data_IF_120258877030
#
_entry.id   IF_120258877030
#
_cell.length_a   1.000
_cell.length_b   1.000
_cell.length_c   1.000
_cell.angle_alpha   90.00
_cell.angle_beta   90.00
_cell.angle_gamma   90.00
#
_symmetry.space_group_name_H-M   'P 1'
#
loop_
_entity.id
_entity.type
_entity.pdbx_description
1 polymer ?
#
# COMPACT_ATOMS: atom_id res chain seq x y z
N UNK A 1 1.80 16.45 17.97
CA UNK A 1 0.78 16.14 17.88
C UNK A 1 0.61 15.10 16.77
N UNK A 2 1.36 14.97 15.90
CA UNK A 2 1.14 14.62 14.48
C UNK A 2 1.27 13.07 14.15
N UNK A 3 2.55 12.64 15.33
CA UNK A 3 2.78 11.05 14.68
C UNK A 3 2.22 10.18 15.41
N UNK A 4 1.15 10.65 16.62
CA UNK A 4 -0.34 9.38 16.86
C UNK A 4 -1.08 8.62 15.98
N UNK A 5 -1.50 10.14 15.14
CA UNK A 5 -2.34 9.97 13.67
C UNK A 5 -1.76 8.83 12.74
N UNK A 6 -0.60 8.93 12.32
CA UNK A 6 -0.05 8.27 11.64
C UNK A 6 0.57 6.76 11.32
N UNK A 7 1.18 6.72 13.01
CA UNK A 7 0.79 5.06 13.59
C UNK A 7 -0.26 4.75 13.65
N UNK A 8 -1.67 4.85 14.03
CA UNK A 8 -2.85 4.53 14.06
C UNK A 8 -3.42 4.26 13.07
N UNK A 9 -3.11 4.82 12.16
CA UNK A 9 -3.52 4.63 10.55
C UNK A 9 -2.16 3.27 9.59
N UNK A 10 -1.29 3.58 10.48
CA UNK A 10 -1.06 2.27 10.32
C UNK A 10 -1.10 0.65 10.79
N UNK A 11 -1.20 1.06 12.10
CA UNK A 11 -2.14 -0.47 12.74
C UNK A 11 -3.43 -0.93 11.95
N UNK A 12 -4.30 0.59 11.52
CA UNK A 12 -5.52 0.17 10.79
C UNK A 12 -5.03 -0.59 9.48
N UNK A 13 -4.29 -0.08 8.63
CA UNK A 13 -3.72 -0.80 7.57
C UNK A 13 -3.30 -2.27 7.63
N UNK A 14 -2.46 -2.28 8.92
CA UNK A 14 -1.85 -3.22 9.10
C UNK A 14 -3.01 -4.52 9.57
N UNK A 15 -3.89 -4.06 9.88
CA UNK A 15 -5.50 -4.89 10.30
C UNK A 15 -5.85 -5.68 8.89
N UNK A 16 -5.65 -4.81 7.76
CA UNK A 16 -6.42 -5.09 6.57
C UNK A 16 -5.72 -6.72 6.22
N UNK A 17 -6.97 -7.66 6.16
CA UNK A 17 -6.49 -8.83 5.49
C UNK A 17 -5.91 -8.92 4.15
N UNK A 18 -6.39 -7.94 3.65
CA UNK A 18 -5.62 -7.61 2.33
C UNK A 18 -4.34 -6.86 2.02
N UNK A 19 -3.70 -7.03 2.18
CA UNK A 19 -1.68 -6.28 1.77
C UNK A 19 -2.19 -5.66 0.31
N UNK A 20 -2.53 -5.73 -0.32
CA UNK A 20 -2.75 -4.95 -1.83
C UNK A 20 -3.81 -3.86 -1.56
N UNK A 21 -3.75 -2.70 -1.58
CA UNK A 21 -4.84 -2.29 -1.39
C UNK A 21 -5.51 -0.97 -2.44
N UNK A 22 -6.02 -0.15 -2.32
CA UNK A 22 -6.32 0.96 -3.87
C UNK A 22 -6.13 1.83 -3.01
N UNK A 23 -5.95 2.61 -3.38
CA UNK A 23 -5.65 4.15 -3.03
C UNK A 23 -7.11 4.94 -2.39
N UNK A 24 -8.20 4.59 -3.07
CA UNK A 24 -9.61 5.10 -2.27
C UNK A 24 -9.88 4.49 -0.88
N UNK A 25 -9.40 3.08 -0.98
CA UNK A 25 -9.87 2.29 0.27
C UNK A 25 -8.37 3.00 1.44
N UNK A 26 -7.66 3.51 0.91
CA UNK A 26 -6.50 4.17 1.83
C UNK A 26 -6.67 5.21 2.34
N UNK A 27 -7.61 6.31 1.42
CA UNK A 27 -8.10 7.63 1.43
C UNK A 27 -9.03 7.44 2.26
N UNK A 28 -10.18 6.43 2.52
CA UNK A 28 -11.35 6.15 3.39
C UNK A 28 -11.12 5.90 4.70
N UNK A 29 -9.79 5.09 4.48
CA UNK A 29 -8.98 4.86 5.87
C UNK A 29 -8.55 6.09 7.13
N UNK A 30 -7.74 6.61 5.98
CA UNK A 30 -7.45 8.44 6.15
C UNK A 30 -8.71 9.01 7.21
N UNK A 31 -9.36 9.35 6.15
CA UNK A 31 -10.64 10.15 6.06
C UNK A 31 -11.45 9.81 7.59
N UNK A 32 -11.33 8.83 7.98
CA UNK A 32 -11.64 7.97 9.61
C UNK A 32 -11.17 8.94 10.07
N UNK A 33 -9.58 9.19 10.20
CA UNK A 33 -9.38 9.93 11.58
C UNK A 33 -8.84 11.24 11.32
N UNK A 34 -8.35 11.56 10.17
CA UNK A 34 -8.24 13.05 9.64
C UNK A 34 -8.74 13.40 7.82
N UNK A 35 -9.80 14.34 8.07
CA UNK A 35 -10.50 14.94 6.88
C UNK A 35 -9.40 15.95 6.61
N UNK A 36 -8.77 16.61 6.84
CA UNK A 36 -8.28 17.40 6.37
C UNK A 36 -7.25 17.51 5.19
N UNK A 37 -6.28 16.46 5.59
CA UNK A 37 -5.35 16.50 4.27
C UNK A 37 -5.22 15.28 4.03
N UNK A 38 -6.12 14.07 3.25
CA UNK A 38 -5.95 12.77 2.94
C UNK A 38 -4.77 12.30 2.18
N UNK A 39 -4.74 13.57 0.77
CA UNK A 39 -3.60 13.53 -0.02
C UNK A 39 -2.48 13.10 0.93
N UNK A 40 -1.99 14.73 1.58
CA UNK A 40 -0.86 14.74 2.20
C UNK A 40 -0.41 13.71 3.18
N UNK A 41 -1.22 13.07 3.97
CA UNK A 41 -1.15 11.59 4.45
C UNK A 41 -0.96 10.68 3.35
N UNK A 42 -1.08 10.61 2.38
CA UNK A 42 -1.17 8.80 1.49
C UNK A 42 0.53 9.21 1.23
N UNK A 43 0.90 10.54 0.73
CA UNK A 43 2.58 11.18 0.46
C UNK A 43 2.61 10.65 1.50
N UNK A 44 2.81 11.36 2.55
CA UNK A 44 3.79 11.00 4.23
C UNK A 44 4.07 9.50 4.06
N UNK A 45 2.46 8.35 4.13
CA UNK A 45 2.80 7.13 4.27
C UNK A 45 3.50 6.47 3.09
N UNK A 46 3.67 7.14 1.78
CA UNK A 46 4.71 6.45 1.18
C UNK A 46 6.48 6.83 1.98
N UNK A 47 6.35 8.42 1.72
CA UNK A 47 7.42 8.33 2.24
C UNK A 47 8.28 8.07 3.68
N UNK A 48 7.25 7.56 4.71
CA UNK A 48 8.00 6.91 5.42
C UNK A 48 7.91 6.22 5.39
N UNK A 49 7.75 5.06 4.22
CA UNK A 49 8.03 3.33 3.66
C UNK A 49 6.68 2.52 4.11
N UNK A 50 6.21 2.82 4.82
CA UNK A 50 4.73 2.12 5.34
C UNK A 50 3.69 1.29 3.85
N UNK A 51 3.93 2.17 2.93
CA UNK A 51 3.30 2.02 1.66
C UNK A 51 4.22 2.14 0.30
N UNK A 52 4.00 0.95 -0.42
CA UNK A 52 4.71 0.78 -1.75
C UNK A 52 3.99 0.97 -2.78
N UNK A 53 4.04 2.23 -3.55
CA UNK A 53 3.16 2.00 -4.79
C UNK A 53 3.19 1.13 -5.84
N UNK A 54 2.58 0.21 -6.50
CA UNK A 54 2.47 -0.94 -7.58
C UNK A 54 2.00 -0.34 -8.65
N UNK A 55 0.43 -0.44 -8.94
CA UNK A 55 0.43 -0.07 -10.42
C UNK A 55 -0.91 0.31 -10.20
N UNK A 56 -1.52 0.97 -11.53
CA UNK A 56 -2.89 1.72 -11.17
C UNK A 56 -3.51 2.41 -9.96
N UNK A 57 -2.90 3.00 -9.65
CA UNK A 57 -3.45 3.20 -7.71
C UNK A 57 -3.38 2.56 -6.52
N UNK A 58 -2.74 1.74 -6.55
CA UNK A 58 -3.12 0.27 -5.82
C UNK A 58 -1.19 0.26 -4.90
N UNK A 59 -1.59 0.68 -3.57
CA UNK A 59 -0.59 0.15 -2.76
C UNK A 59 0.02 -1.03 -2.24
N UNK A 60 1.56 -1.46 -1.82
CA UNK A 60 1.41 -2.25 -0.72
C UNK A 60 1.38 -2.09 0.37
N UNK A 61 1.13 -2.62 1.27
CA UNK A 61 1.14 -2.21 2.81
C UNK A 61 2.00 -3.10 3.12
N UNK A 62 3.67 -2.56 3.76
CA UNK A 62 4.42 -3.28 4.29
C UNK A 62 4.73 -3.35 5.63
N UNK A 63 5.20 -4.92 6.14
CA UNK A 63 5.07 -5.20 7.42
C UNK A 63 5.83 -4.53 8.39
N UNK A 64 6.16 -4.22 9.68
CA UNK A 64 7.07 -4.27 9.71
C UNK A 64 8.73 -4.63 9.69
N UNK A 65 8.50 -6.14 9.37
CA UNK A 65 9.63 -6.75 9.01
C UNK A 65 10.09 -6.06 7.65
N UNK A 66 9.61 -6.08 6.96
CA UNK A 66 10.05 -5.50 5.65
C UNK A 66 10.39 -4.10 5.89
N UNK A 67 9.67 -3.21 6.84
CA UNK A 67 10.04 -2.08 7.04
C UNK A 67 11.59 -1.77 7.69
N UNK A 68 11.86 -3.16 8.13
CA UNK A 68 13.62 -2.88 9.27
C UNK A 68 14.33 -3.39 8.22
N UNK A 69 14.05 -4.66 7.10
CA UNK A 69 15.22 -5.66 6.70
C UNK A 69 15.40 -4.68 5.26
N UNK A 70 14.19 -4.04 5.12
CA UNK A 70 13.95 -3.43 3.32
C UNK A 70 13.89 -4.44 2.66
N UNK A 71 13.97 -5.12 3.24
CA UNK A 71 13.35 -7.15 1.94
C UNK A 71 12.10 -6.95 1.91
N UNK A 72 11.44 -6.68 0.52
CA UNK A 72 10.21 -7.20 0.10
C UNK A 72 9.80 -8.41 0.55
N UNK A 73 8.64 -8.68 0.56
CA UNK A 73 8.53 -10.60 0.30
C UNK A 73 8.09 -10.66 -0.66
N UNK A 74 7.18 -9.84 -1.27
CA UNK A 74 7.58 -10.23 -3.10
C UNK A 74 7.85 -9.57 -4.03
N UNK A 75 8.47 -9.81 -5.14
CA UNK A 75 9.19 -9.10 -6.42
C UNK A 75 7.86 -8.26 -6.86
N UNK A 76 8.31 -7.32 -7.63
CA UNK A 76 7.50 -6.27 -7.98
C UNK A 76 6.93 -6.56 -8.94
N UNK A 77 6.93 -7.84 -9.96
CA UNK A 77 6.50 -8.31 -10.59
C UNK A 77 5.13 -9.15 -10.39
N UNK A 78 5.32 -10.11 -9.25
CA UNK A 78 4.61 -10.22 -8.27
C UNK A 78 3.10 -9.64 -7.63
N UNK A 79 3.65 -8.32 -7.51
CA UNK A 79 2.66 -6.96 -7.44
C UNK A 79 2.27 -6.64 -8.00
N UNK A 80 2.30 -6.61 -9.58
CA UNK A 80 1.42 -5.78 -10.53
C UNK A 80 0.56 -6.93 -10.73
N UNK A 81 1.24 -8.22 -10.71
CA UNK A 81 0.90 -9.51 -11.48
C UNK A 81 -1.01 -9.83 -10.44
N UNK A 82 -0.65 -9.52 -8.76
CA UNK A 82 -1.82 -9.36 -8.09
C UNK A 82 -1.94 -8.38 -8.20
N UNK A 83 -2.27 -7.01 -8.24
CA UNK A 83 -3.27 -6.16 -8.95
C UNK A 83 -3.73 -6.26 -10.53
N UNK A 84 -3.25 -6.92 -10.95
CA UNK A 84 -4.16 -7.36 -12.46
C UNK A 84 -5.08 -8.53 -12.13
N UNK A 85 -5.05 -9.64 -11.72
CA UNK A 85 -5.85 -10.77 -10.97
C UNK A 85 -6.76 -9.69 -10.30
N UNK A 86 -6.96 -8.72 -9.48
CA UNK A 86 -7.66 -8.60 -8.60
C UNK A 86 -8.76 -6.96 -9.13
N UNK A 87 -8.14 -6.67 -10.49
CA UNK A 87 -8.95 -5.76 -11.53
C UNK A 87 -9.26 -7.01 -12.17
N UNK A 88 -8.96 -8.21 -12.64
CA UNK A 88 -9.98 -9.09 -13.22
C UNK A 88 -9.20 -8.69 -14.95
N UNK A 89 -7.97 -7.91 -15.30
CA UNK A 89 -7.48 -8.00 -16.37
C UNK A 89 -6.33 -8.47 -16.75
N UNK A 90 -7.01 -9.14 -18.21
CA UNK A 90 -6.58 -10.21 -18.52
C UNK A 90 -5.18 -9.66 -19.45
N UNK A 91 -4.00 -10.63 -18.45
CA UNK A 91 -2.60 -10.70 -18.67
C UNK A 91 -1.74 -11.85 -18.79
N UNK A 92 -0.64 -11.50 -19.36
CA UNK A 92 0.65 -12.93 -19.80
C UNK A 92 1.63 -12.28 -19.79
N UNK A 93 2.43 -13.09 -19.34
CA UNK A 93 4.08 -12.68 -18.83
C UNK A 93 4.78 -13.59 -20.16
N UNK A 94 5.08 -12.48 -21.16
CA UNK A 94 5.97 -12.86 -22.18
C UNK A 94 7.14 -13.26 -21.25
N UNK A 95 7.50 -14.20 -21.43
CA UNK A 95 9.33 -14.86 -20.88
C UNK A 95 9.71 -14.94 -22.67
N UNK A 96 10.67 -14.11 -22.43
CA UNK A 96 11.65 -13.80 -23.28
C UNK A 96 12.47 -14.84 -23.28
N UNK A 97 12.44 -15.84 -23.54
CA UNK A 97 13.63 -16.89 -24.00
C UNK A 97 14.53 -16.70 -24.67
#
# INVERSE_FOLDING_TARGET
MAENSTNYISQKLDMLKDKIVSKDNIIKVIKLFDNKTPLKKLENLRKSGKIKYIFLNYYYILSENERKTKVLKYFSEELIASVLNKLKIKWHYSLYT
#
